data_IF_110696620502
#
_entry.id   IF_110696620502
#
_cell.length_a   1.000
_cell.length_b   1.000
_cell.length_c   1.000
_cell.angle_alpha   90.00
_cell.angle_beta   90.00
_cell.angle_gamma   90.00
#
_symmetry.space_group_name_H-M   'P 1'
#
loop_
_entity.id
_entity.type
_entity.pdbx_description
1 polymer ?
#
# COMPACT_ATOMS: atom_id res chain seq x y z
N UNK A 1 -0.16 3.40 -14.88
CA UNK A 1 -1.01 3.04 -13.65
C UNK A 1 -1.50 4.21 -13.45
N UNK A 2 -2.51 3.91 -12.77
CA UNK A 2 -3.67 5.27 -12.82
C UNK A 2 -4.19 5.27 -11.46
N UNK A 3 -4.77 6.42 -10.76
CA UNK A 3 -4.69 6.89 -9.40
C UNK A 3 -6.36 7.18 -9.40
N UNK A 4 -7.02 6.56 -8.20
CA UNK A 4 -8.46 7.23 -7.68
C UNK A 4 -8.38 8.50 -8.29
N UNK A 5 -9.97 9.36 -8.33
CA UNK A 5 -9.96 10.70 -8.39
C UNK A 5 -9.49 11.85 -7.13
N UNK A 6 -9.65 11.11 -5.82
CA UNK A 6 -9.10 11.85 -4.81
C UNK A 6 -7.48 11.64 -4.48
N UNK A 7 -6.82 10.58 -4.61
CA UNK A 7 -5.17 10.55 -4.96
C UNK A 7 -4.45 11.95 -5.24
N UNK A 8 -3.71 12.20 -4.37
CA UNK A 8 -2.96 13.82 -4.30
C UNK A 8 -1.53 14.04 -4.01
N UNK A 9 -1.06 12.77 -3.68
CA UNK A 9 0.47 12.55 -3.57
C UNK A 9 1.15 11.98 -4.62
N UNK A 10 0.58 11.27 -5.65
CA UNK A 10 1.24 10.48 -6.47
C UNK A 10 0.44 11.32 -7.90
N UNK A 11 1.22 11.32 -9.49
CA UNK A 11 0.24 10.98 -10.56
C UNK A 11 0.73 9.34 -11.35
N UNK A 12 -0.09 9.60 -12.23
CA UNK A 12 0.28 8.53 -13.50
C UNK A 12 1.79 8.17 -13.85
N UNK A 13 2.23 7.27 -14.24
CA UNK A 13 3.85 7.51 -14.35
C UNK A 13 5.06 7.41 -13.22
N UNK A 14 4.73 8.02 -11.78
CA UNK A 14 5.16 7.68 -10.59
C UNK A 14 6.07 6.32 -10.02
N UNK A 15 7.31 6.01 -9.93
CA UNK A 15 7.34 4.88 -9.60
C UNK A 15 7.38 5.09 -7.83
N UNK A 16 6.46 3.97 -7.35
CA UNK A 16 6.04 3.79 -6.18
C UNK A 16 6.85 2.02 -5.53
N UNK A 17 6.84 1.92 -4.45
CA UNK A 17 7.43 0.77 -3.81
C UNK A 17 5.78 0.77 -2.53
N UNK A 18 5.65 -0.81 -2.74
CA UNK A 18 4.33 -0.95 -1.87
C UNK A 18 4.99 -2.03 -0.62
N UNK A 19 4.81 -1.97 0.54
CA UNK A 19 5.01 -2.81 1.22
C UNK A 19 4.66 -3.96 1.90
N UNK A 20 4.62 -4.79 3.31
CA UNK A 20 3.62 -5.62 3.56
C UNK A 20 2.32 -5.09 3.78
N UNK A 21 2.21 -4.58 4.13
CA UNK A 21 0.92 -3.54 4.22
C UNK A 21 -0.24 -2.54 2.85
N UNK A 22 -1.60 -2.74 2.55
CA UNK A 22 -1.84 -2.12 1.80
C UNK A 22 -3.62 -1.22 2.08
N UNK A 23 -3.50 -1.42 3.21
CA UNK A 23 -5.30 -0.63 4.06
C UNK A 23 -4.95 -0.75 5.33
N UNK A 24 -5.60 0.22 5.83
CA UNK A 24 -6.22 0.14 7.52
C UNK A 24 -7.39 0.37 7.64
N UNK A 25 -8.16 0.35 8.80
CA UNK A 25 -9.16 1.28 9.22
C UNK A 25 -9.05 2.86 9.04
N UNK A 26 -7.82 3.18 9.39
CA UNK A 26 -7.61 4.93 9.41
C UNK A 26 -7.87 5.48 10.25
N UNK A 27 -8.89 5.30 11.15
CA UNK A 27 -9.78 5.87 12.29
C UNK A 27 -9.31 5.11 13.75
N UNK A 28 -8.89 4.35 13.78
CA UNK A 28 -8.50 3.59 15.34
C UNK A 28 -7.17 4.39 15.64
N UNK A 29 -6.80 4.91 16.96
CA UNK A 29 -5.87 5.53 17.79
C UNK A 29 -4.43 5.18 17.03
N UNK A 30 -4.22 3.75 16.82
CA UNK A 30 -2.85 3.15 16.05
C UNK A 30 -2.52 4.03 14.99
N UNK A 31 -3.87 4.05 14.09
CA UNK A 31 -4.12 4.75 12.42
C UNK A 31 -3.88 6.25 12.73
N UNK A 32 -4.31 6.44 13.20
CA UNK A 32 -4.38 8.15 13.54
C UNK A 32 -3.05 8.64 14.05
N UNK A 33 -1.68 7.95 14.73
CA UNK A 33 -0.40 7.75 15.04
C UNK A 33 0.33 7.34 14.23
N UNK A 34 0.03 6.81 12.85
CA UNK A 34 0.62 6.65 11.89
C UNK A 34 1.20 5.48 11.88
N UNK A 35 0.47 4.35 13.45
CA UNK A 35 0.94 3.23 13.33
C UNK A 35 0.00 2.16 12.76
N UNK A 36 -0.16 2.36 11.60
CA UNK A 36 -1.32 1.71 10.47
C UNK A 36 -1.20 -0.05 11.20
N UNK A 37 0.47 -0.81 11.32
CA UNK A 37 0.47 -2.04 11.87
C UNK A 37 0.10 -2.64 12.62
N UNK A 38 -0.61 -1.57 13.55
CA UNK A 38 -1.11 -1.86 15.17
C UNK A 38 -2.64 -1.61 14.94
N UNK A 39 -2.90 -1.30 13.36
CA UNK A 39 -4.56 -1.22 13.39
C UNK A 39 -5.59 -2.40 14.29
N UNK A 40 -6.45 -1.62 14.89
CA UNK A 40 -6.99 -2.26 16.08
C UNK A 40 -7.91 -3.58 15.03
N UNK A 41 -8.39 -2.81 14.02
CA UNK A 41 -9.32 -3.90 12.79
C UNK A 41 -8.71 -4.95 12.61
N UNK A 42 -7.44 -5.02 12.40
CA UNK A 42 -6.32 -5.75 11.73
C UNK A 42 -5.80 -4.88 10.36
N UNK A 43 -4.79 -4.65 10.00
CA UNK A 43 -4.68 -4.01 8.87
C UNK A 43 -4.54 -5.10 7.60
N UNK A 44 -4.86 -4.18 6.87
CA UNK A 44 -5.25 -4.97 5.22
C UNK A 44 -3.86 -5.42 4.44
N UNK A 45 -3.05 -6.44 4.69
CA UNK A 45 -1.81 -7.38 4.09
C UNK A 45 -2.03 -7.29 3.11
N UNK A 46 -0.73 -7.41 2.20
CA UNK A 46 -0.54 -7.51 0.89
C UNK A 46 -0.61 -8.53 0.35
N UNK A 47 -0.75 -10.06 0.74
CA UNK A 47 -1.22 -11.09 0.83
C UNK A 47 -1.95 -12.15 1.63
N UNK A 48 -3.04 -12.60 1.41
CA UNK A 48 -3.53 -13.55 2.01
C UNK A 48 -4.21 -13.19 3.20
N UNK A 49 -4.64 -11.97 2.86
CA UNK A 49 -5.86 -11.39 3.90
C UNK A 49 -6.88 -11.21 3.15
N UNK A 50 -7.92 -10.39 3.73
CA UNK A 50 -8.97 -10.07 2.80
C UNK A 50 -9.23 -8.47 2.81
N UNK A 51 -9.56 -7.93 1.38
CA UNK A 51 -9.25 -6.74 1.16
C UNK A 51 -10.55 -5.97 1.63
N UNK A 52 -10.42 -4.60 2.10
CA UNK A 52 -11.39 -4.42 2.81
C UNK A 52 -12.61 -3.66 2.21
N UNK A 53 -12.41 -3.26 0.65
CA UNK A 53 -13.28 -2.64 -0.54
C UNK A 53 -14.62 -3.40 -1.13
N UNK A 54 -13.66 -5.14 -1.31
CA UNK A 54 -14.41 -6.00 -2.32
C UNK A 54 -14.43 -7.02 -1.44
N UNK A 55 -13.86 -7.63 -0.18
CA UNK A 55 -13.78 -8.33 0.32
C UNK A 55 -13.22 -9.61 -0.16
N UNK A 56 -12.44 -9.55 -1.17
CA UNK A 56 -12.13 -10.54 -1.71
C UNK A 56 -10.77 -10.83 -1.10
N UNK A 57 -9.44 -12.32 -1.60
CA UNK A 57 -8.55 -12.66 -0.94
C UNK A 57 -7.33 -11.48 -1.37
N UNK A 58 -6.43 -10.80 -0.75
CA UNK A 58 -5.82 -9.96 -1.11
C UNK A 58 -4.25 -10.87 -2.10
N UNK A 59 -4.04 -10.72 -2.97
CA UNK A 59 -3.01 -11.52 -3.95
C UNK A 59 -1.54 -10.58 -4.18
N UNK A 60 -0.56 -11.03 -3.85
CA UNK A 60 0.38 -10.33 -3.89
C UNK A 60 1.31 -9.80 -4.95
N UNK A 61 2.39 -9.33 -4.51
CA UNK A 61 3.13 -8.14 -5.79
C UNK A 61 3.83 -9.71 -6.98
N UNK A 62 3.73 -10.77 -6.85
CA UNK A 62 3.91 -11.93 -7.73
C UNK A 62 3.07 -11.81 -8.86
N UNK A 63 2.46 -10.46 -9.25
CA UNK A 63 1.98 -9.93 -10.36
C UNK A 63 1.96 -9.04 -10.80
N UNK A 64 1.52 -8.91 -12.36
CA UNK A 64 1.58 -7.89 -13.48
C UNK A 64 1.30 -6.36 -12.76
N UNK A 65 0.37 -6.61 -12.13
CA UNK A 65 -0.57 -5.12 -11.44
C UNK A 65 -0.89 -5.21 -9.86
N UNK A 66 -0.94 -4.09 -9.00
CA UNK A 66 -1.87 -4.20 -8.04
C UNK A 66 -2.86 -3.09 -7.70
N UNK A 67 -3.69 -3.40 -7.14
CA UNK A 67 -4.14 -2.09 -6.42
C UNK A 67 -3.91 -1.18 -4.84
N UNK A 68 -4.50 -0.48 -4.30
CA UNK A 68 -3.91 -0.43 -3.27
C UNK A 68 -3.88 1.14 -3.06
N UNK A 69 -4.44 1.61 -1.24
CA UNK A 69 -4.23 3.05 -0.38
C UNK A 69 -3.81 3.66 -0.69
N UNK A 70 -3.82 4.71 -1.08
CA UNK A 70 -2.77 5.83 -1.52
C UNK A 70 -0.82 6.04 -0.63
N UNK A 71 -2.24 5.92 0.71
CA UNK A 71 -1.27 6.00 2.08
C UNK A 71 -0.05 4.96 1.94
N UNK A 72 -0.51 3.69 1.45
CA UNK A 72 0.40 2.58 1.80
C UNK A 72 1.50 2.46 0.45
N UNK A 73 1.39 3.51 -0.42
CA UNK A 73 2.08 3.53 -1.36
C UNK A 73 3.69 4.72 -1.05
N UNK A 74 4.66 4.18 -1.03
CA UNK A 74 5.82 5.15 -1.10
C UNK A 74 6.58 5.47 -1.98
N UNK A 75 6.96 6.63 -2.36
CA UNK A 75 7.47 6.93 -3.53
C UNK A 75 9.33 6.64 -3.52
N UNK A 76 9.43 5.63 -5.07
CA UNK A 76 10.73 5.37 -4.44
C UNK A 76 11.70 6.47 -5.39
N UNK A 77 12.46 7.08 -4.57
CA UNK A 77 13.78 7.76 -4.28
C UNK A 77 14.52 7.64 -5.83
N UNK A 78 14.61 8.89 -6.49
CA UNK A 78 15.02 9.22 -7.90
C UNK A 78 16.94 8.79 -7.30
N UNK A 79 17.31 7.40 -8.49
CA UNK A 79 18.43 7.12 -8.16
C UNK A 79 19.12 5.63 -7.39
N UNK A 80 17.42 4.82 -7.00
CA UNK A 80 17.56 4.31 -6.04
C UNK A 80 17.10 2.84 -7.14
N UNK A 81 17.67 1.54 -7.88
CA UNK A 81 16.85 1.22 -8.47
C UNK A 81 15.84 0.22 -8.07
N UNK A 82 15.02 -0.13 -8.77
CA UNK A 82 13.80 -0.85 -7.86
C UNK A 82 14.14 -2.28 -7.47
N UNK A 83 14.70 -2.83 -7.91
CA UNK A 83 15.34 -4.52 -7.65
C UNK A 83 15.67 -4.46 -6.07
N UNK A 84 16.82 -3.33 -5.87
CA UNK A 84 17.70 -2.95 -4.54
C UNK A 84 16.83 -2.06 -3.77
N UNK A 85 15.37 -1.69 -4.24
CA UNK A 85 14.37 -1.06 -3.58
C UNK A 85 13.38 -1.85 -2.52
N UNK A 86 13.05 -2.91 -3.24
CA UNK A 86 11.94 -4.01 -2.80
C UNK A 86 12.36 -4.75 -1.74
N UNK A 87 13.84 -5.11 -1.33
CA UNK A 87 13.63 -6.27 -0.27
C UNK A 87 13.86 -4.60 1.11
N UNK A 88 13.66 -3.56 1.02
CA UNK A 88 13.80 -2.26 2.23
C UNK A 88 12.27 -2.66 2.61
N UNK A 89 11.12 -2.72 1.85
CA UNK A 89 10.11 -3.03 2.15
C UNK A 89 9.26 -3.56 3.22
#
# INVERSE_FOLDING_TARGET
>A
TETGADVTGFAPGDKVAIGTLVDSCGTCPMCLAGRENYCAEFPTVTYGGADRVDGLPTLGGYSREYVLREKFAFPLPAGLEPAAAAPLM
#
